data_IF_154112180387
#
_entry.id   IF_154112180387
#
_cell.length_a   1.000
_cell.length_b   1.000
_cell.length_c   1.000
_cell.angle_alpha   90.00
_cell.angle_beta   90.00
_cell.angle_gamma   90.00
#
_symmetry.space_group_name_H-M   'P 1'
#
loop_
_entity.id
_entity.type
_entity.pdbx_description
1 polymer ?
#
# COMPACT_ATOMS: atom_id res chain seq x y z
N UNK A 1 8.34 12.57 2.05
CA UNK A 1 8.96 12.90 0.35
C UNK A 1 7.27 13.44 0.28
N UNK A 2 7.20 13.77 -1.22
CA UNK A 2 5.59 14.16 -1.65
C UNK A 2 5.45 13.45 -2.86
N UNK A 3 4.11 12.97 -3.32
CA UNK A 3 3.69 12.32 -4.50
C UNK A 3 2.51 12.64 -4.86
N UNK A 4 2.42 12.82 -6.17
CA UNK A 4 1.32 13.04 -6.99
C UNK A 4 0.30 11.67 -7.13
N UNK A 5 -1.08 12.31 -7.15
CA UNK A 5 -2.10 11.08 -7.97
C UNK A 5 -2.21 11.82 -9.45
N UNK A 6 -3.06 10.66 -9.95
CA UNK A 6 -3.11 11.52 -11.10
C UNK A 6 -4.24 12.53 -11.36
N UNK A 7 -4.84 12.94 -10.57
CA UNK A 7 -5.03 14.46 -10.83
C UNK A 7 -4.36 15.87 -10.47
N UNK A 8 -2.83 15.32 -10.29
CA UNK A 8 -1.98 16.40 -9.35
C UNK A 8 -2.30 16.29 -8.38
N UNK A 9 -3.12 16.06 -7.45
CA UNK A 9 -3.04 16.06 -6.15
C UNK A 9 -1.94 15.98 -5.35
N UNK A 10 -1.06 16.42 -4.40
CA UNK A 10 0.06 16.20 -3.65
C UNK A 10 -0.25 15.02 -2.46
N UNK A 11 0.36 14.31 -1.96
CA UNK A 11 0.19 13.54 -0.80
C UNK A 11 1.57 13.80 -0.37
N UNK A 12 1.71 13.85 1.27
CA UNK A 12 3.10 13.29 2.05
C UNK A 12 3.12 11.85 2.33
N UNK A 13 4.19 10.93 1.66
CA UNK A 13 4.30 10.16 2.34
C UNK A 13 5.56 9.89 3.59
N UNK A 14 4.94 9.56 4.54
CA UNK A 14 5.42 9.60 5.70
C UNK A 14 5.97 8.15 6.36
N UNK A 15 7.58 7.45 6.41
CA UNK A 15 7.91 6.28 6.83
C UNK A 15 7.66 6.43 8.47
N UNK A 16 7.16 5.65 9.14
CA UNK A 16 7.55 5.34 10.48
C UNK A 16 8.50 4.46 10.95
N UNK A 17 9.15 4.98 11.93
CA UNK A 17 10.74 5.25 12.20
C UNK A 17 11.06 3.00 11.82
N UNK A 18 12.08 3.00 11.07
CA UNK A 18 12.39 1.60 10.95
C UNK A 18 13.11 0.88 11.79
N UNK A 19 11.80 -0.46 12.31
CA UNK A 19 12.61 -1.06 13.19
C UNK A 19 12.90 -1.90 12.43
N UNK A 20 14.41 -2.80 12.85
CA UNK A 20 14.90 -3.35 11.79
C UNK A 20 13.85 -5.05 10.96
N UNK A 21 13.27 -5.23 11.41
CA UNK A 21 12.44 -6.61 10.55
C UNK A 21 11.18 -6.00 9.97
N UNK A 22 10.65 -4.85 10.16
CA UNK A 22 9.35 -4.12 9.70
C UNK A 22 9.38 -2.61 9.19
N UNK A 23 8.74 -2.31 7.97
CA UNK A 23 8.63 -0.87 8.35
C UNK A 23 6.71 -0.47 7.72
N UNK A 24 6.58 0.44 7.82
CA UNK A 24 4.98 1.18 7.35
C UNK A 24 5.01 2.78 6.91
N UNK A 25 4.75 2.68 5.89
CA UNK A 25 4.80 3.65 4.89
C UNK A 25 2.86 4.28 4.89
N UNK A 26 3.09 5.70 5.28
CA UNK A 26 1.48 6.14 5.38
C UNK A 26 1.43 7.44 4.22
N UNK A 27 0.74 7.38 3.07
CA UNK A 27 0.07 8.48 2.52
C UNK A 27 -0.88 9.26 3.56
N UNK A 28 -0.68 10.74 3.38
CA UNK A 28 -1.27 11.46 4.41
C UNK A 28 -1.46 12.71 3.08
N UNK A 29 -2.52 13.07 3.78
CA UNK A 29 -2.95 14.12 2.89
C UNK A 29 -4.10 14.92 4.21
N UNK A 30 -3.63 16.24 4.16
CA UNK A 30 -4.11 17.67 5.10
C UNK A 30 -3.76 16.47 6.61
N UNK A 31 -2.85 15.90 6.93
CA UNK A 31 -2.59 15.18 8.18
C UNK A 31 -3.49 14.04 8.36
N UNK A 32 -4.40 13.37 7.36
CA UNK A 32 -5.04 12.63 7.70
C UNK A 32 -4.27 10.89 6.72
N UNK A 33 -4.12 9.87 7.42
CA UNK A 33 -3.58 9.04 6.71
C UNK A 33 -4.74 8.70 5.80
N UNK A 34 -4.43 8.38 4.44
CA UNK A 34 -5.99 7.85 3.39
C UNK A 34 -5.25 6.77 2.64
N UNK A 35 -3.97 6.03 2.90
CA UNK A 35 -3.46 4.87 2.16
C UNK A 35 -1.74 4.65 3.41
N UNK A 36 -1.96 3.47 3.28
CA UNK A 36 -0.45 2.51 3.93
C UNK A 36 0.48 1.36 2.90
N UNK A 37 0.98 1.37 3.64
CA UNK A 37 1.95 0.07 3.30
C UNK A 37 2.64 -0.36 4.48
N UNK A 38 2.32 -2.38 4.24
CA UNK A 38 3.38 -2.77 5.71
C UNK A 38 3.66 -3.92 5.06
N UNK A 39 5.07 -3.57 5.64
CA UNK A 39 5.81 -4.53 4.91
C UNK A 39 7.21 -5.17 6.53
N UNK A 40 7.21 -6.26 6.01
CA UNK A 40 8.60 -7.41 7.01
C UNK A 40 9.51 -7.14 6.20
N UNK A 41 10.66 -7.68 6.53
CA UNK A 41 11.89 -7.91 6.11
C UNK A 41 12.13 -8.71 6.94
N UNK A 42 12.92 -9.53 5.75
CA UNK A 42 13.62 -11.37 6.04
C UNK A 42 14.69 -10.71 5.84
N UNK A 43 16.26 -10.73 5.88
CA UNK A 43 17.23 -10.53 5.42
C UNK A 43 17.86 -11.66 5.29
N UNK A 44 18.99 -12.13 4.23
CA UNK A 44 18.94 -10.82 3.23
C UNK A 44 18.21 -11.11 2.17
N UNK A 45 17.43 -12.40 2.04
CA UNK A 45 16.78 -12.52 0.98
C UNK A 45 15.69 -11.80 0.52
N UNK A 46 14.80 -11.79 1.09
CA UNK A 46 13.26 -10.97 1.22
C UNK A 46 12.63 -9.61 1.82
N UNK A 47 11.56 -10.06 1.33
CA UNK A 47 10.44 -8.62 1.75
C UNK A 47 9.17 -8.97 1.11
N UNK A 48 8.08 -9.09 2.64
CA UNK A 48 7.37 -9.40 2.52
C UNK A 48 6.49 -8.25 2.62
N UNK A 49 5.50 -7.61 1.56
CA UNK A 49 4.23 -7.25 1.68
C UNK A 49 3.06 -7.68 2.45
N UNK A 50 2.80 -7.28 3.58
CA UNK A 50 2.05 -7.51 4.45
C UNK A 50 0.46 -7.03 4.07
N UNK A 51 0.84 -5.84 3.39
CA UNK A 51 -0.70 -5.26 3.29
C UNK A 51 -0.08 -3.61 2.10
N UNK A 52 -1.17 -3.22 1.67
CA UNK A 52 -1.43 -2.25 0.84
C UNK A 52 -2.58 -1.95 0.74
N UNK A 53 -3.31 -0.98 1.50
CA UNK A 53 -4.30 0.14 1.17
C UNK A 53 -4.71 1.21 1.13
N UNK A 54 -5.59 1.53 0.53
CA UNK A 54 -5.86 2.91 0.10
C UNK A 54 -7.66 3.46 0.48
N UNK A 55 -7.99 4.12 1.19
CA UNK A 55 -9.52 4.53 1.94
C UNK A 55 -9.96 5.16 1.28
N UNK A 56 -11.51 4.58 1.23
CA UNK A 56 -12.86 4.59 0.33
C UNK A 56 -13.19 5.85 1.29
N UNK A 57 -13.50 5.98 2.25
CA UNK A 57 -14.20 6.45 3.11
C UNK A 57 -13.83 7.78 4.45
N UNK A 58 -12.60 8.32 3.59
CA UNK A 58 -12.01 9.28 4.44
C UNK A 58 -12.80 10.58 4.60
N UNK A 59 -13.00 11.34 5.86
CA UNK A 59 -13.70 12.20 6.00
C UNK A 59 -12.41 13.06 6.30
N UNK A 60 -12.90 14.56 5.42
CA UNK A 60 -11.33 15.21 6.37
C UNK A 60 -12.51 16.60 7.01
N UNK A 61 -12.06 16.85 8.52
CA UNK A 61 -12.67 17.56 9.06
C UNK A 61 -12.08 18.94 9.23
N UNK A 62 -12.72 20.07 8.65
CA UNK A 62 -12.05 21.35 8.95
C UNK A 62 -11.35 21.83 10.36
N UNK A 63 -10.27 22.28 10.44
CA UNK A 63 -9.33 22.01 11.64
C UNK A 63 -9.55 23.22 12.80
N UNK A 64 -10.81 24.44 12.15
CA UNK A 64 -11.22 25.35 12.69
C UNK A 64 -12.43 25.72 13.25
N UNK A 65 -13.41 24.72 13.02
CA UNK A 65 -14.62 24.62 13.24
C UNK A 65 -14.75 23.75 14.78
N UNK A 66 -15.50 24.04 15.74
CA UNK A 66 -15.61 23.15 16.89
C UNK A 66 -16.80 21.90 16.81
N UNK A 67 -16.55 20.99 17.65
CA UNK A 67 -16.82 19.48 17.23
C UNK A 67 -18.41 19.60 17.11
N UNK A 68 -19.07 20.63 18.09
CA UNK A 68 -20.55 20.80 17.90
C UNK A 68 -20.97 21.25 16.94
N UNK A 69 -20.31 22.33 16.42
CA UNK A 69 -20.67 22.99 14.91
C UNK A 69 -20.59 22.07 13.71
N UNK A 70 -19.69 21.48 13.78
CA UNK A 70 -19.01 20.35 12.69
C UNK A 70 -20.36 18.97 12.88
N UNK A 71 -20.80 18.65 13.63
CA UNK A 71 -21.77 17.79 13.35
C UNK A 71 -23.21 18.70 13.14
N UNK A 72 -23.28 19.69 12.74
CA UNK A 72 -24.55 20.35 12.29
C UNK A 72 -24.76 20.49 10.78
N UNK A 73 -23.16 20.70 10.58
CA UNK A 73 -23.43 21.69 8.87
C UNK A 73 -22.27 20.24 8.23
N UNK A 74 -22.20 18.61 8.92
CA UNK A 74 -21.69 18.28 7.52
C UNK A 74 -22.50 17.14 7.20
N UNK A 75 -23.49 16.99 6.54
CA UNK A 75 -23.83 15.87 5.72
C UNK A 75 -22.11 15.68 4.94
N UNK A 76 -21.29 14.82 5.61
CA UNK A 76 -19.74 14.95 5.58
C UNK A 76 -19.61 13.75 4.00
N UNK A 77 -19.08 14.22 3.53
CA UNK A 77 -19.02 12.99 1.86
C UNK A 77 -17.38 12.71 2.23
N UNK A 78 -18.17 11.25 2.51
CA UNK A 78 -16.58 10.46 2.63
C UNK A 78 -15.80 10.99 0.95
N UNK A 79 -14.71 11.14 1.24
CA UNK A 79 -13.55 11.06 -0.28
C UNK A 79 -13.24 9.40 -0.48
N UNK A 80 -13.55 9.13 -1.65
CA UNK A 80 -12.28 7.45 -2.11
C UNK A 80 -11.54 7.92 -2.74
N UNK A 81 -10.18 7.58 -2.01
CA UNK A 81 -8.61 7.66 -2.74
C UNK A 81 -8.35 6.72 -3.62
N UNK A 82 -9.28 5.63 -3.23
CA UNK A 82 -8.89 4.74 -4.52
C UNK A 82 -8.98 4.81 -6.12
N UNK A 83 -8.43 4.04 -7.01
CA UNK A 83 -7.83 4.40 -8.56
C UNK A 83 -7.73 5.46 -8.77
N UNK A 84 -6.60 6.09 -8.13
CA UNK A 84 -5.80 7.85 -8.30
C UNK A 84 -4.46 7.50 -8.32
N UNK A 85 -3.67 5.93 -8.49
CA UNK A 85 -2.70 5.99 -8.75
C UNK A 85 -1.49 5.41 -7.51
N UNK A 86 -2.38 5.57 -6.16
CA UNK A 86 -1.58 5.97 -4.86
C UNK A 86 -1.04 4.57 -4.01
N UNK A 87 -1.59 3.83 -4.75
CA UNK A 87 -1.53 1.99 -4.13
C UNK A 87 0.29 2.18 -5.35
N UNK A 88 0.29 2.48 -6.08
CA UNK A 88 1.41 2.48 -7.35
C UNK A 88 2.43 2.77 -6.40
N UNK A 89 2.45 4.09 -6.12
CA UNK A 89 2.77 5.23 -5.36
C UNK A 89 4.08 4.14 -4.03
N UNK A 90 2.84 3.30 -3.28
CA UNK A 90 3.40 2.47 -2.00
C UNK A 90 3.96 1.54 -2.72
N UNK A 91 3.57 0.75 -3.84
CA UNK A 91 4.45 -0.35 -4.56
C UNK A 91 5.77 -0.06 -4.76
N UNK A 92 5.89 1.31 -5.58
CA UNK A 92 7.18 1.61 -5.98
C UNK A 92 8.32 2.14 -4.76
N UNK A 93 7.52 2.47 -3.69
CA UNK A 93 8.21 2.91 -2.64
C UNK A 93 8.83 0.98 -1.92
N UNK A 94 7.92 0.45 -1.91
CA UNK A 94 8.40 -1.15 -1.38
C UNK A 94 9.61 -1.82 -2.19
N UNK A 95 9.44 -1.50 -3.70
CA UNK A 95 10.62 -1.92 -4.46
C UNK A 95 11.64 -1.02 -4.48
N UNK A 96 11.76 0.09 -4.34
CA UNK A 96 13.44 1.03 -3.67
C UNK A 96 13.70 0.68 -2.99
N UNK A 97 12.75 0.69 -1.46
CA UNK A 97 13.39 0.19 -0.19
C UNK A 97 13.96 -1.07 -0.22
N UNK A 98 13.22 -2.57 -0.93
CA UNK A 98 13.84 -3.69 -1.04
C UNK A 98 15.44 -3.38 -2.04
N UNK A 99 15.62 -2.80 -2.96
CA UNK A 99 16.72 -2.10 -3.11
C UNK A 99 17.78 -1.88 -2.64
N UNK A 100 17.02 -0.40 -2.43
CA UNK A 100 18.02 0.19 -1.68
C UNK A 100 19.26 -0.81 -0.01
N UNK A 101 18.06 -1.54 0.60
CA UNK A 101 18.57 -3.11 1.38
C UNK A 101 19.32 -3.79 0.81
N UNK A 102 19.50 -4.28 -0.66
CA UNK A 102 20.47 -5.43 -1.22
C UNK A 102 19.14 -6.59 -1.19
N UNK A 103 17.97 -6.49 -0.73
CA UNK A 103 16.82 -7.54 -0.98
C UNK A 103 16.55 -8.19 -2.16
N UNK A 104 16.36 -9.59 -2.35
CA UNK A 104 16.84 -10.01 -3.76
C UNK A 104 15.37 -10.15 -4.42
N UNK A 105 14.26 -10.23 -3.24
CA UNK A 105 12.46 -11.11 -3.43
C UNK A 105 12.43 -9.72 -2.41
N UNK A 106 10.59 -9.80 -3.09
CA UNK A 106 9.99 -9.16 -2.50
C UNK A 106 8.69 -10.07 -2.91
N UNK A 107 7.81 -10.64 -1.86
CA UNK A 107 6.63 -11.43 -2.24
C UNK A 107 5.58 -10.79 -1.29
N UNK A 108 4.14 -11.84 -1.16
CA UNK A 108 3.00 -11.61 -0.12
C UNK A 108 2.40 -12.79 -0.82
N UNK A 109 1.12 -12.36 -0.32
CA UNK A 109 -0.17 -13.59 -0.48
C UNK A 109 -1.35 -12.50 -0.45
N UNK A 110 -1.98 -12.85 -1.34
CA UNK A 110 -3.32 -12.39 -1.71
C UNK A 110 -4.92 -13.01 -1.27
N UNK A 111 -5.97 -12.46 -0.41
CA UNK A 111 -6.84 -13.19 0.17
C UNK A 111 -7.64 -13.42 -0.71
N UNK A 112 -9.06 -14.02 -0.49
CA UNK A 112 -10.23 -13.54 -0.93
C UNK A 112 -11.16 -12.62 -0.62
N UNK A 113 -10.42 -12.03 0.42
CA UNK A 113 -11.27 -10.64 1.06
C UNK A 113 -10.63 -9.73 0.10
N UNK A 114 -9.14 -9.75 -0.36
CA UNK A 114 -8.59 -8.53 -1.35
C UNK A 114 -9.04 -8.67 -2.76
N UNK A 115 -9.47 -10.11 -3.12
CA UNK A 115 -10.01 -10.28 -4.37
C UNK A 115 -11.15 -9.55 -4.49
N UNK A 116 -12.05 -9.85 -3.28
CA UNK A 116 -13.42 -9.68 -3.44
C UNK A 116 -13.43 -7.82 -3.66
N UNK A 117 -13.00 -7.03 -2.56
CA UNK A 117 -12.44 -5.79 -2.46
C UNK A 117 -11.80 -5.48 -3.47
N UNK A 118 -11.05 -5.98 -4.30
CA UNK A 118 -11.04 -5.39 -5.87
C UNK A 118 -10.34 -6.17 -6.43
N UNK A 119 -11.24 -6.53 -7.35
CA UNK A 119 -11.29 -7.68 -8.59
C UNK A 119 -9.95 -7.45 -9.43
N UNK A 120 -9.44 -6.58 -9.63
CA UNK A 120 -8.43 -6.14 -10.70
C UNK A 120 -6.97 -6.19 -9.64
N UNK A 121 -6.88 -6.91 -8.71
CA UNK A 121 -5.62 -6.71 -7.47
C UNK A 121 -4.48 -7.72 -8.27
N UNK A 122 -4.77 -9.03 -8.90
CA UNK A 122 -4.12 -9.70 -9.40
C UNK A 122 -3.51 -9.19 -11.20
N UNK A 123 -4.17 -8.26 -11.69
CA UNK A 123 -4.11 -8.10 -12.88
C UNK A 123 -2.89 -6.71 -12.73
N UNK A 124 -3.30 -5.79 -11.79
CA UNK A 124 -2.44 -5.01 -11.19
C UNK A 124 -0.96 -5.19 -10.72
N UNK A 125 -1.03 -6.54 -10.16
CA UNK A 125 0.66 -6.79 -9.87
C UNK A 125 1.11 -7.46 -10.91
N UNK A 126 0.28 -8.38 -11.47
CA UNK A 126 1.03 -8.73 -13.04
C UNK A 126 2.02 -6.73 -13.92
N UNK A 127 0.86 -6.40 -13.85
CA UNK A 127 0.92 -5.09 -14.86
C UNK A 127 2.44 -4.70 -14.08
N UNK A 128 2.92 -4.40 -12.73
CA UNK A 128 4.10 -4.18 -11.85
C UNK A 128 5.17 -4.91 -11.95
N UNK A 129 5.29 -6.32 -12.74
CA UNK A 129 6.00 -7.40 -13.35
C UNK A 129 6.59 -8.43 -12.26
N UNK A 130 5.19 -8.69 -11.13
CA UNK A 130 5.11 -9.59 -10.15
C UNK A 130 4.23 -10.98 -10.96
N UNK A 131 5.20 -12.06 -10.71
CA UNK A 131 4.70 -13.21 -11.03
C UNK A 131 3.42 -13.66 -9.53
N UNK A 132 2.56 -14.08 -10.49
CA UNK A 132 1.39 -15.22 -9.71
C UNK A 132 1.63 -16.42 -9.27
N UNK A 133 1.85 -16.43 -8.12
CA UNK A 133 2.30 -18.64 -7.63
C UNK A 133 0.62 -18.84 -7.06
N UNK A 134 0.64 -19.69 -6.95
CA UNK A 134 -0.03 -21.08 -6.30
C UNK A 134 -0.35 -20.65 -5.18
N UNK A 135 -1.32 -20.86 -4.23
CA UNK A 135 -1.63 -20.77 -2.91
C UNK A 135 -0.49 -21.85 -1.82
N UNK A 136 0.32 -21.08 -1.23
CA UNK A 136 1.83 -22.35 -0.49
C UNK A 136 0.91 -23.07 0.73
N UNK A 137 1.09 -23.89 1.63
CA UNK A 137 0.93 -24.92 1.99
C UNK A 137 0.96 -23.75 3.63
N UNK A 138 2.49 -23.29 3.35
CA UNK A 138 3.09 -22.23 4.63
C UNK A 138 2.62 -20.46 4.92
N UNK A 139 1.35 -20.50 3.58
CA UNK A 139 0.40 -19.38 3.54
C UNK A 139 -0.41 -19.05 4.62
N UNK A 140 -0.71 -17.85 4.98
CA UNK A 140 -2.05 -17.38 5.44
C UNK A 140 -3.05 -18.66 5.29
N UNK A 141 -4.33 -19.04 5.81
CA UNK A 141 -5.53 -20.17 6.18
C UNK A 141 -6.33 -19.34 4.51
N UNK A 142 -6.70 -18.54 4.18
CA UNK A 142 -7.03 -17.51 3.58
C UNK A 142 -6.54 -17.05 1.78
N UNK A 143 -5.55 -17.39 1.75
CA UNK A 143 -4.49 -17.32 0.68
C UNK A 143 -4.99 -17.80 -0.81
N UNK A 144 -5.53 -17.07 -1.61
CA UNK A 144 -6.06 -17.74 -3.17
C UNK A 144 -4.63 -17.67 -4.06
N UNK A 145 -3.53 -17.21 -3.66
CA UNK A 145 -2.96 -16.81 -4.64
C UNK A 145 -1.55 -16.20 -3.87
N UNK A 146 0.12 -16.48 -4.32
CA UNK A 146 1.46 -15.86 -4.01
C UNK A 146 1.39 -14.23 -5.11
N UNK A 147 2.29 -13.68 -4.65
CA UNK A 147 2.95 -12.88 -5.34
C UNK A 147 4.40 -13.04 -5.11
N UNK A 148 4.77 -13.13 -6.59
CA UNK A 148 6.62 -12.59 -6.22
C UNK A 148 7.44 -11.64 -7.03
N UNK A 149 7.74 -11.19 -6.89
CA UNK A 149 8.74 -10.08 -7.71
C UNK A 149 10.29 -10.13 -7.53
N UNK A 150 11.30 -10.93 -8.28
CA UNK A 150 12.66 -11.07 -8.73
C UNK A 150 13.24 -9.33 -8.63
N UNK A 151 14.11 -8.62 -8.18
CA UNK A 151 14.98 -7.72 -7.68
C UNK A 151 16.16 -8.36 -9.07
N UNK A 152 16.49 -9.48 -8.57
CA UNK A 152 18.11 -9.41 -9.80
C UNK A 152 17.65 -9.32 -11.47
N UNK A 153 16.66 -9.71 -11.64
CA UNK A 153 16.39 -10.28 -13.57
C UNK A 153 16.46 -8.74 -14.38
N UNK A 154 16.72 -7.50 -13.29
CA UNK A 154 16.75 -6.53 -14.06
C UNK A 154 17.76 -5.52 -14.62
N UNK A 155 18.75 -6.41 -14.47
CA UNK A 155 20.66 -5.74 -14.93
C UNK A 155 20.60 -5.98 -16.35
N UNK A 156 19.80 -6.34 -17.18
CA UNK A 156 20.18 -6.93 -18.63
C UNK A 156 19.24 -5.49 -19.21
#
# INVERSE_FOLDING_TARGET
>A
MMVRDRRGREYRLQVDPDEDQYFTAKLLYRNTAIGMLQCVLYPPDKLVIGDILIRDDVIHTPEHLGAALLRLLVESKSIDYRRRGLGTHLLQFAIKKARQRGIRRICGCLTQEDINNNPNLVKWYKKHGFEILPPSPENIENAVCGISFNLEQKLN
#
